data_IF_472593657420
#
_entry.id   IF_472593657420
#
_cell.length_a   1.000
_cell.length_b   1.000
_cell.length_c   1.000
_cell.angle_alpha   90.00
_cell.angle_beta   90.00
_cell.angle_gamma   90.00
#
_symmetry.space_group_name_H-M   'P 1'
#
loop_
_entity.id
_entity.type
_entity.pdbx_description
1 polymer ?
#
# COMPACT_ATOMS: atom_id res chain seq x y z
N UNK A 1 15.05 10.41 17.65
CA UNK A 1 16.48 10.87 17.96
C UNK A 1 16.15 11.94 19.07
N UNK A 2 16.60 12.20 20.17
CA UNK A 2 16.39 13.07 21.25
C UNK A 2 15.44 13.43 21.88
N UNK A 3 14.60 12.26 22.29
CA UNK A 3 13.50 11.77 22.98
C UNK A 3 13.86 11.60 24.69
N UNK A 4 13.36 12.05 25.48
CA UNK A 4 13.77 12.67 26.68
C UNK A 4 13.09 10.87 27.22
N UNK A 5 13.49 9.81 27.81
CA UNK A 5 12.83 8.92 28.65
C UNK A 5 13.33 8.42 29.71
N UNK A 6 12.33 7.88 30.46
CA UNK A 6 12.63 7.60 32.20
C UNK A 6 13.27 6.31 32.20
N UNK A 7 13.82 5.76 32.82
CA UNK A 7 14.36 4.22 33.10
C UNK A 7 15.22 3.99 34.37
N UNK A 8 14.92 3.22 34.80
CA UNK A 8 15.76 2.42 35.90
C UNK A 8 17.42 2.86 35.98
N UNK A 9 17.89 3.22 36.91
CA UNK A 9 19.34 3.02 36.66
C UNK A 9 20.21 2.43 35.99
N UNK A 10 20.20 0.81 36.47
CA UNK A 10 20.82 -0.27 36.04
C UNK A 10 20.85 -0.31 34.60
N UNK A 11 19.43 -0.65 33.86
CA UNK A 11 18.72 -0.69 32.83
C UNK A 11 19.65 0.61 31.95
N UNK A 12 19.67 1.97 31.88
CA UNK A 12 19.69 2.98 31.57
C UNK A 12 21.50 2.58 31.52
N UNK A 13 22.04 2.30 32.34
CA UNK A 13 23.29 2.09 32.24
C UNK A 13 23.94 1.39 31.47
N UNK A 14 23.80 -0.04 31.84
CA UNK A 14 24.31 -0.94 30.47
C UNK A 14 24.14 -1.13 29.15
N UNK A 15 22.54 -1.03 29.11
CA UNK A 15 22.07 -1.04 27.35
C UNK A 15 22.27 0.36 26.96
N UNK A 16 22.11 1.49 27.27
CA UNK A 16 22.05 2.77 26.60
C UNK A 16 23.55 3.80 26.55
N UNK A 17 24.01 3.86 28.10
CA UNK A 17 25.18 4.99 28.21
C UNK A 17 25.95 3.66 27.74
N UNK A 18 26.74 2.77 28.11
CA UNK A 18 27.92 2.18 28.28
C UNK A 18 28.33 1.90 26.61
N UNK A 19 26.93 1.59 25.87
CA UNK A 19 27.08 0.76 24.49
C UNK A 19 27.16 2.59 23.93
N UNK A 20 27.00 4.12 24.44
CA UNK A 20 27.11 5.20 23.82
C UNK A 20 26.04 5.50 22.98
N UNK A 21 24.49 4.91 23.05
CA UNK A 21 23.44 5.07 22.44
C UNK A 21 22.60 6.30 23.12
N UNK A 22 22.65 6.42 24.51
CA UNK A 22 22.37 7.50 25.26
C UNK A 22 23.34 8.09 25.60
N UNK A 23 22.67 9.77 26.48
CA UNK A 23 23.73 10.53 27.22
C UNK A 23 22.63 10.91 28.09
N UNK A 24 23.43 11.07 29.39
CA UNK A 24 22.72 11.64 30.66
C UNK A 24 22.27 13.03 30.16
N UNK A 25 20.53 13.43 30.54
CA UNK A 25 19.89 14.22 30.88
C UNK A 25 20.15 15.55 31.46
N UNK A 26 21.35 15.93 31.21
CA UNK A 26 22.26 17.25 31.33
C UNK A 26 21.42 18.53 30.66
N UNK A 27 21.35 19.70 31.12
CA UNK A 27 20.82 21.08 30.19
C UNK A 27 21.44 21.41 29.49
N UNK A 28 23.08 21.22 29.53
CA UNK A 28 23.60 20.96 27.94
C UNK A 28 23.38 19.62 27.12
N UNK A 29 23.20 18.90 27.44
CA UNK A 29 23.13 17.57 26.40
C UNK A 29 21.35 17.94 26.12
N UNK A 30 20.75 18.23 26.45
CA UNK A 30 19.05 18.68 26.38
C UNK A 30 18.71 19.43 25.16
N UNK A 31 20.07 20.70 25.45
CA UNK A 31 19.77 22.00 24.51
C UNK A 31 20.64 21.35 23.28
N UNK A 32 21.29 20.87 23.08
CA UNK A 32 22.60 20.15 22.26
C UNK A 32 21.65 19.04 21.26
N UNK A 33 20.76 18.37 21.71
CA UNK A 33 20.39 17.21 21.72
C UNK A 33 18.59 17.50 21.06
N UNK A 34 18.23 18.45 21.43
CA UNK A 34 16.93 19.21 21.30
C UNK A 34 16.57 19.03 20.04
N UNK A 35 16.30 18.21 19.29
CA UNK A 35 15.77 18.34 17.76
C UNK A 35 14.47 19.74 17.99
N UNK A 36 14.72 21.17 17.18
CA UNK A 36 13.63 21.94 16.89
C UNK A 36 12.72 21.68 16.10
N UNK A 37 12.89 21.32 15.25
CA UNK A 37 12.11 21.24 13.85
C UNK A 37 11.02 19.72 14.35
N UNK A 38 9.92 20.16 14.74
CA UNK A 38 8.49 19.12 15.15
C UNK A 38 8.42 18.60 13.69
N UNK A 39 9.06 18.95 12.71
CA UNK A 39 8.77 18.34 11.68
C UNK A 39 9.65 17.24 10.75
N UNK A 40 11.03 17.52 11.19
CA UNK A 40 11.81 16.13 11.32
C UNK A 40 11.71 15.52 12.57
N UNK A 41 11.09 15.85 13.47
CA UNK A 41 10.65 14.74 14.69
C UNK A 41 9.24 13.94 14.18
N UNK A 42 8.48 14.25 13.74
CA UNK A 42 7.24 13.89 13.00
C UNK A 42 8.12 12.82 11.74
N UNK A 43 8.89 13.16 10.80
CA UNK A 43 9.32 12.14 9.76
C UNK A 43 10.53 10.73 10.98
N UNK A 44 10.80 11.22 11.40
CA UNK A 44 11.45 10.54 12.27
C UNK A 44 10.76 9.37 13.42
N UNK A 45 9.46 9.80 13.68
CA UNK A 45 8.77 9.20 14.65
C UNK A 45 7.60 8.57 13.97
N UNK A 46 8.09 8.61 12.83
CA UNK A 46 6.46 8.41 11.68
C UNK A 46 5.74 6.96 11.55
N UNK A 47 6.80 5.81 11.56
CA UNK A 47 6.48 4.63 11.38
C UNK A 47 6.92 3.60 12.16
N UNK A 48 5.90 2.85 12.92
CA UNK A 48 5.86 1.81 13.93
C UNK A 48 7.02 0.62 13.88
N UNK A 49 7.86 1.01 13.02
CA UNK A 49 8.90 0.09 12.63
C UNK A 49 9.51 0.15 11.46
N UNK A 50 11.11 0.00 11.45
CA UNK A 50 11.86 -0.32 10.44
C UNK A 50 11.10 -0.67 8.98
N UNK A 51 10.51 -1.49 8.84
CA UNK A 51 10.36 -2.15 7.92
C UNK A 51 9.05 -1.36 6.97
N UNK A 52 7.78 -0.95 7.77
CA UNK A 52 7.06 -0.14 7.64
C UNK A 52 7.30 0.93 5.75
N UNK A 53 8.09 1.78 6.05
CA UNK A 53 8.30 2.44 4.70
C UNK A 53 8.45 1.52 3.49
N UNK A 54 9.15 0.67 3.67
CA UNK A 54 9.35 -0.57 2.37
C UNK A 54 7.84 -1.41 2.32
N UNK A 55 7.27 -1.88 3.49
CA UNK A 55 5.79 -2.08 3.20
C UNK A 55 4.69 -1.12 2.36
N UNK A 56 5.07 0.29 2.98
CA UNK A 56 3.91 1.28 1.95
C UNK A 56 4.22 1.24 0.69
N UNK A 57 5.44 1.06 0.74
CA UNK A 57 6.12 1.09 -1.04
C UNK A 57 5.73 -0.06 -1.85
N UNK A 58 5.64 -1.19 -1.45
CA UNK A 58 5.00 -2.57 -1.90
C UNK A 58 3.52 -2.53 -2.23
N UNK A 59 2.91 -1.89 -0.86
CA UNK A 59 1.24 -2.19 -0.98
C UNK A 59 1.03 -1.32 -1.82
N UNK A 60 1.68 0.17 -1.65
CA UNK A 60 0.93 1.37 -2.33
C UNK A 60 1.14 0.95 -4.01
N UNK A 61 1.93 0.27 -4.61
CA UNK A 61 2.30 -0.37 -6.04
C UNK A 61 1.69 -1.71 -6.12
N UNK A 62 1.18 -2.12 -5.27
CA UNK A 62 0.75 -3.36 -5.85
C UNK A 62 -0.34 -2.89 -6.58
N UNK A 63 -1.15 -3.93 -6.86
CA UNK A 63 -2.27 -3.97 -8.09
C UNK A 63 -3.03 -5.45 -8.13
N UNK A 64 -3.93 -5.44 -7.17
CA UNK A 64 -4.95 -6.63 -6.50
C UNK A 64 -5.89 -6.99 -7.96
N UNK A 65 -5.69 -8.22 -8.39
CA UNK A 65 -6.92 -8.54 -9.56
C UNK A 65 -8.01 -9.13 -8.81
N UNK A 66 -8.90 -9.06 -8.06
CA UNK A 66 -10.20 -10.00 -8.03
C UNK A 66 -11.12 -10.56 -8.90
N UNK A 67 -10.96 -12.10 -8.80
CA UNK A 67 -11.08 -13.01 -9.81
C UNK A 67 -12.52 -13.26 -9.00
N UNK A 68 -13.59 -12.64 -9.89
CA UNK A 68 -14.97 -12.90 -9.59
C UNK A 68 -15.88 -13.63 -9.89
N UNK A 69 -16.91 -14.50 -10.23
CA UNK A 69 -18.10 -15.67 -10.74
C UNK A 69 -18.92 -14.55 -11.71
N UNK A 70 -18.96 -14.81 -12.80
CA UNK A 70 -19.80 -14.34 -13.57
C UNK A 70 -21.27 -15.18 -13.69
N UNK A 71 -21.27 -16.27 -13.01
CA UNK A 71 -22.72 -17.06 -12.94
C UNK A 71 -23.50 -16.72 -11.68
N UNK A 72 -22.41 -16.77 -10.77
CA UNK A 72 -22.80 -16.65 -9.39
C UNK A 72 -22.66 -15.05 -8.60
N UNK A 73 -24.21 -15.18 -7.96
CA UNK A 73 -23.87 -13.30 -7.38
C UNK A 73 -23.33 -13.60 -6.31
N UNK A 74 -22.04 -12.68 -6.05
CA UNK A 74 -21.35 -12.37 -4.79
C UNK A 74 -21.39 -10.77 -4.32
N UNK A 75 -20.73 -10.92 -3.34
CA UNK A 75 -20.41 -9.50 -2.82
C UNK A 75 -18.95 -9.63 -1.68
N UNK A 76 -18.47 -8.09 -2.00
CA UNK A 76 -16.92 -8.15 -1.73
C UNK A 76 -17.11 -8.35 -0.30
N UNK A 77 -16.19 -9.54 0.20
CA UNK A 77 -15.87 -9.24 1.85
C UNK A 77 -14.49 -9.34 1.77
N UNK A 78 -13.99 -9.06 3.35
CA UNK A 78 -12.41 -9.56 3.97
C UNK A 78 -11.87 -10.48 2.76
N UNK A 79 -12.74 -11.58 3.08
CA UNK A 79 -11.95 -12.94 3.10
C UNK A 79 -11.63 -13.17 1.77
N UNK A 80 -12.17 -12.63 0.56
CA UNK A 80 -12.20 -12.05 -0.89
C UNK A 80 -10.90 -11.64 -1.11
N UNK A 81 -10.75 -10.33 -0.67
CA UNK A 81 -9.31 -9.59 -0.64
C UNK A 81 -7.69 -10.66 0.30
N UNK A 82 -7.99 -11.40 1.03
CA UNK A 82 -7.34 -11.92 1.86
C UNK A 82 -7.01 -12.91 1.12
N UNK A 83 -7.60 -13.62 -0.09
CA UNK A 83 -7.42 -14.69 -0.72
C UNK A 83 -6.43 -14.35 -1.91
N UNK A 84 -6.90 -12.69 -2.13
CA UNK A 84 -6.25 -12.06 -3.53
C UNK A 84 -4.63 -11.71 -3.37
N UNK A 85 -4.44 -10.88 -1.77
CA UNK A 85 -3.71 -10.81 -1.46
C UNK A 85 -2.10 -11.83 -1.54
N UNK A 86 -2.99 -13.08 -0.60
CA UNK A 86 -2.42 -14.51 -0.78
C UNK A 86 -1.85 -14.50 -2.33
N UNK A 87 -2.49 -14.61 -3.59
CA UNK A 87 -2.21 -14.95 -4.47
C UNK A 87 -1.19 -13.64 -5.15
N UNK A 88 -0.87 -13.00 -4.44
CA UNK A 88 0.45 -12.17 -4.85
C UNK A 88 1.58 -12.20 -4.04
N UNK A 89 1.65 -12.95 -2.93
CA UNK A 89 2.13 -13.52 -2.13
C UNK A 89 2.43 -12.50 -1.06
N UNK A 90 1.12 -12.13 -0.28
CA UNK A 90 1.28 -11.16 0.35
C UNK A 90 -0.11 -11.83 1.57
N UNK A 91 0.76 -11.57 2.76
CA UNK A 91 0.04 -12.32 3.91
C UNK A 91 -0.66 -11.02 4.35
N UNK A 92 -1.74 -10.96 4.74
CA UNK A 92 -2.31 -9.87 5.08
C UNK A 92 -3.71 -10.33 5.83
N UNK A 93 -3.48 -10.42 7.48
CA UNK A 93 -5.13 -10.59 8.05
C UNK A 93 -6.30 -9.84 8.07
N UNK A 94 -7.66 -10.42 8.18
CA UNK A 94 -8.83 -9.49 7.72
C UNK A 94 -9.12 -8.72 8.76
N UNK A 95 -8.35 -8.63 9.67
CA UNK A 95 -8.50 -7.61 10.75
C UNK A 95 -7.94 -5.98 10.29
N UNK A 96 -6.72 -6.44 9.14
CA UNK A 96 -6.35 -5.12 9.32
C UNK A 96 -6.89 -4.60 7.89
N UNK A 97 -7.79 -5.47 6.79
CA UNK A 97 -8.00 -5.07 6.01
C UNK A 97 -9.61 -3.84 5.52
N UNK A 98 -9.85 -2.81 5.37
CA UNK A 98 -11.27 -1.86 5.78
C UNK A 98 -11.55 -2.00 4.32
N UNK A 99 -12.94 -2.27 3.93
CA UNK A 99 -13.50 -1.69 2.55
C UNK A 99 -13.99 -1.10 2.96
N UNK A 100 -14.40 -0.24 1.47
CA UNK A 100 -14.84 0.57 1.09
C UNK A 100 -16.47 0.68 1.75
N UNK A 101 -17.24 2.00 2.53
CA UNK A 101 -18.42 1.99 2.60
C UNK A 101 -20.05 1.46 1.62
N UNK A 102 -19.71 1.81 0.85
CA UNK A 102 -20.36 0.93 0.12
C UNK A 102 -19.79 0.08 -1.11
N UNK A 103 -21.02 -1.25 -0.39
CA UNK A 103 -20.67 -2.45 -1.20
C UNK A 103 -20.76 -2.72 -2.89
N UNK A 104 -20.02 -3.19 -3.01
CA UNK A 104 -19.65 -3.64 -3.85
C UNK A 104 -20.10 -5.32 -4.81
N UNK A 105 -21.25 -5.40 -5.48
CA UNK A 105 -21.86 -6.51 -5.69
C UNK A 105 -21.98 -6.78 -7.15
N UNK A 106 -22.23 -8.12 -8.08
CA UNK A 106 -22.06 -8.51 -8.77
C UNK A 106 -23.01 -9.81 -8.99
N UNK A 107 -23.50 -10.41 -10.19
CA UNK A 107 -22.57 -10.50 -11.50
C UNK A 107 -23.16 -9.38 -12.52
N UNK A 108 -22.43 -8.39 -13.18
CA UNK A 108 -22.20 -7.29 -13.60
C UNK A 108 -21.27 -6.87 -14.65
N UNK A 109 -21.47 -7.44 -16.00
CA UNK A 109 -20.38 -7.03 -16.68
C UNK A 109 -20.13 -5.44 -17.06
N UNK A 110 -20.69 -5.16 -16.32
CA UNK A 110 -20.71 -3.62 -16.87
C UNK A 110 -19.78 -3.06 -15.62
N UNK A 111 -19.19 -3.83 -14.71
CA UNK A 111 -18.41 -4.06 -13.39
C UNK A 111 -16.62 -4.64 -13.64
N UNK A 112 -16.80 -4.92 -15.15
CA UNK A 112 -15.50 -5.15 -15.50
C UNK A 112 -14.65 -4.70 -15.69
N UNK A 113 -13.18 -4.80 -15.37
CA UNK A 113 -12.38 -3.83 -15.53
C UNK A 113 -12.47 -2.60 -15.02
N UNK A 114 -13.63 -2.50 -13.44
CA UNK A 114 -13.33 -1.35 -13.11
C UNK A 114 -12.81 -1.22 -11.56
N UNK A 115 -11.85 0.08 -10.95
CA UNK A 115 -11.15 -0.02 -10.02
C UNK A 115 -11.61 0.54 -8.73
N UNK A 116 -11.23 0.09 -7.68
CA UNK A 116 -12.05 0.82 -6.67
C UNK A 116 -10.27 0.93 -5.38
N UNK A 117 -10.85 1.26 -4.40
CA UNK A 117 -9.10 0.84 -3.43
C UNK A 117 -10.03 0.28 -2.37
N UNK A 118 -9.13 0.02 -1.54
CA UNK A 118 -9.03 -1.37 -0.04
C UNK A 118 -8.23 -0.26 1.05
N UNK A 119 -8.17 0.31 1.74
CA UNK A 119 -7.07 0.52 3.31
C UNK A 119 -6.60 -0.58 3.86
N UNK A 120 -5.29 -0.83 3.83
CA UNK A 120 -4.35 -2.00 4.81
C UNK A 120 -4.27 -1.11 6.02
N UNK A 121 -4.22 -1.16 7.25
CA UNK A 121 -4.07 -1.23 8.22
C UNK A 121 -2.36 -2.01 8.69
N UNK A 122 -1.42 -1.16 8.99
CA UNK A 122 -0.54 -1.78 9.14
C UNK A 122 0.43 -1.51 10.74
N UNK A 123 0.07 -2.41 12.15
CA UNK A 123 0.24 -2.36 12.77
C UNK A 123 -0.55 -1.25 13.74
N UNK A 124 -2.05 -1.12 13.34
CA UNK A 124 -3.12 -0.57 13.84
C UNK A 124 -2.39 1.28 14.04
N UNK A 125 -1.30 1.44 13.44
CA UNK A 125 -0.99 3.20 13.45
C UNK A 125 -1.04 3.33 11.53
N UNK A 126 -0.46 2.91 10.78
CA UNK A 126 -0.26 3.37 9.28
C UNK A 126 -1.90 2.85 8.30
N UNK A 127 -1.95 3.85 7.27
CA UNK A 127 -3.31 3.39 6.69
C UNK A 127 -2.09 3.49 5.05
N UNK A 128 -2.34 2.44 4.79
CA UNK A 128 -1.94 1.90 2.96
C UNK A 128 -3.35 2.02 2.10
N UNK A 129 -3.72 3.09 1.00
CA UNK A 129 -4.87 2.43 0.26
C UNK A 129 -3.82 1.29 -0.69
N UNK A 130 -4.48 0.39 -1.59
CA UNK A 130 -3.92 -0.19 -2.23
C UNK A 130 -5.44 -0.30 -3.50
N UNK A 131 -4.69 -0.57 -4.84
CA UNK A 131 -5.49 -0.29 -5.49
C UNK A 131 -6.23 -2.15 -6.08
N UNK A 132 -7.10 -1.79 -6.48
CA UNK A 132 -8.35 -3.37 -6.59
C UNK A 132 -8.47 -3.14 -7.86
N UNK A 133 -8.53 -4.19 -8.62
CA UNK A 133 -9.86 -4.11 -9.97
C UNK A 133 -10.38 -5.46 -10.19
N UNK A 134 -11.27 -5.37 -10.38
CA UNK A 134 -13.04 -6.61 -10.68
C UNK A 134 -12.28 -7.46 -11.93
N UNK A 135 -12.41 -8.21 -11.95
CA UNK A 135 -12.36 -9.38 -12.86
C UNK A 135 -13.22 -10.51 -13.19
N UNK A 136 -13.66 -10.65 -13.94
CA UNK A 136 -14.66 -11.66 -13.80
C UNK A 136 -14.18 -12.88 -14.68
N UNK A 137 -14.89 -14.07 -14.23
CA UNK A 137 -14.03 -15.32 -13.84
C UNK A 137 -15.73 -16.17 -14.41
N UNK A 138 -15.47 -16.61 -15.72
CA UNK A 138 -16.57 -18.26 -15.80
C UNK A 138 -15.95 -19.13 -16.44
N UNK A 139 -16.80 -20.54 -16.41
CA UNK A 139 -16.01 -21.64 -16.39
C UNK A 139 -16.17 -22.54 -18.42
N UNK A 140 -17.05 -21.43 -18.57
CA UNK A 140 -17.36 -21.50 -20.44
C UNK A 140 -16.33 -20.88 -20.80
N UNK A 141 -15.87 -21.56 -21.91
CA UNK A 141 -14.90 -20.84 -22.84
C UNK A 141 -15.37 -19.65 -23.47
N UNK A 142 -16.61 -19.73 -24.45
CA UNK A 142 -17.35 -18.86 -24.49
C UNK A 142 -17.47 -17.35 -24.45
N UNK A 143 -17.64 -17.30 -22.86
CA UNK A 143 -18.05 -16.15 -22.17
C UNK A 143 -17.15 -15.48 -21.82
N UNK A 144 -15.38 -16.20 -21.73
CA UNK A 144 -14.18 -15.47 -20.93
C UNK A 144 -13.70 -14.60 -21.61
N UNK A 145 -13.41 -13.62 -20.50
CA UNK A 145 -12.89 -12.28 -20.80
C UNK A 145 -11.91 -12.70 -20.80
N UNK A 146 -11.21 -12.54 -22.10
CA UNK A 146 -9.42 -12.69 -21.87
C UNK A 146 -9.01 -11.35 -22.42
N UNK A 147 -8.15 -10.77 -21.70
CA UNK A 147 -7.33 -9.21 -22.38
C UNK A 147 -5.97 -9.99 -22.64
N UNK A 148 -5.41 -9.37 -24.20
CA UNK A 148 -4.30 -9.60 -24.39
C UNK A 148 -3.03 -8.76 -23.87
N UNK A 149 -3.56 -7.67 -22.67
CA UNK A 149 -3.32 -6.79 -22.24
C UNK A 149 -2.71 -6.69 -20.76
N UNK A 150 -1.59 -6.71 -19.78
CA UNK A 150 -1.66 -7.33 -18.62
C UNK A 150 -2.52 -6.42 -18.01
N UNK A 151 -3.44 -6.98 -16.73
CA UNK A 151 -4.10 -6.13 -16.06
C UNK A 151 -3.62 -4.96 -15.39
N UNK A 152 -2.20 -4.71 -15.01
CA UNK A 152 -1.62 -3.48 -14.68
C UNK A 152 -1.30 -1.84 -15.25
N UNK A 153 -1.34 -2.27 -16.85
CA UNK A 153 -1.42 -1.56 -18.24
C UNK A 153 -2.29 -0.57 -18.51
N UNK A 154 -4.03 -1.42 -18.44
CA UNK A 154 -5.35 -1.21 -18.77
C UNK A 154 -5.66 0.12 -17.81
N UNK A 155 -5.98 1.41 -18.75
CA UNK A 155 -6.76 2.15 -17.95
C UNK A 155 -7.91 2.29 -17.68
N UNK A 156 -7.93 1.71 -16.49
CA UNK A 156 -9.80 1.21 -15.53
C UNK A 156 -10.02 2.44 -15.15
N UNK A 157 -11.34 2.42 -15.21
CA UNK A 157 -12.78 4.22 -14.64
C UNK A 157 -12.85 2.81 -13.05
N UNK A 158 -12.98 4.39 -11.98
CA UNK A 158 -13.14 3.61 -10.82
C UNK A 158 -14.61 3.74 -11.04
N UNK A 159 -14.97 2.10 -9.99
CA UNK A 159 -16.47 1.73 -9.70
C UNK A 159 -17.58 2.85 -8.71
N UNK A 160 -16.57 3.68 -8.60
CA UNK A 160 -17.36 4.96 -7.74
C UNK A 160 -16.72 6.64 -8.48
N UNK A 161 -17.74 7.22 -8.74
CA UNK A 161 -17.15 8.67 -9.63
C UNK A 161 -16.43 9.47 -8.74
N UNK A 162 -16.27 9.33 -7.30
CA UNK A 162 -15.68 10.19 -5.99
C UNK A 162 -14.82 9.64 -6.18
N UNK A 163 -14.40 8.18 -6.14
CA UNK A 163 -12.82 7.62 -5.74
C UNK A 163 -12.04 7.50 -7.06
N UNK A 164 -12.27 8.51 -8.47
CA UNK A 164 -11.66 8.70 -9.43
C UNK A 164 -10.34 9.35 -9.29
N UNK A 165 -10.84 10.36 -8.55
CA UNK A 165 -9.22 11.59 -8.26
C UNK A 165 -7.99 10.70 -7.18
N UNK A 166 -8.65 10.12 -5.94
CA UNK A 166 -8.02 9.36 -5.10
C UNK A 166 -7.29 7.81 -6.09
N UNK A 167 -7.99 7.73 -6.76
CA UNK A 167 -6.79 6.11 -7.93
C UNK A 167 -6.54 7.12 -8.51
N UNK A 168 -6.41 8.05 -9.03
CA UNK A 168 -5.18 8.94 -10.43
C UNK A 168 -4.40 9.34 -9.50
N UNK A 169 -4.42 9.67 -8.26
CA UNK A 169 -3.02 10.17 -7.46
C UNK A 169 -2.12 9.10 -6.82
N UNK A 170 -2.79 7.51 -6.50
CA UNK A 170 -1.90 6.52 -6.40
C UNK A 170 -0.39 6.35 -7.40
N UNK A 171 0.19 5.60 -6.88
CA UNK A 171 1.44 5.01 -7.53
C UNK A 171 0.80 4.05 -9.07
N UNK A 172 1.46 4.10 -10.21
CA UNK A 172 1.40 2.61 -10.66
C UNK A 172 1.92 1.89 -10.32
N UNK A 173 1.68 0.56 -10.62
CA UNK A 173 2.52 -0.86 -10.48
C UNK A 173 3.92 -0.98 -11.36
N UNK A 174 4.80 -1.13 -10.38
CA UNK A 174 6.24 -1.43 -10.28
C UNK A 174 6.36 -1.22 -12.12
N UNK A 175 5.93 -2.48 -12.57
CA UNK A 175 5.97 -3.15 -13.93
C UNK A 175 5.77 -2.23 -15.00
N UNK A 176 4.37 -1.50 -14.79
CA UNK A 176 4.02 -0.65 -15.81
C UNK A 176 4.79 1.14 -16.05
N UNK A 177 5.59 1.38 -14.77
CA UNK A 177 6.49 2.35 -14.88
C UNK A 177 7.83 2.01 -16.01
N UNK A 178 7.87 0.38 -15.23
CA UNK A 178 9.41 0.68 -16.51
C UNK A 178 9.09 0.45 -18.17
N UNK A 179 8.81 0.19 -18.49
CA UNK A 179 7.97 0.03 -19.83
C UNK A 179 7.73 1.85 -20.34
N UNK A 180 7.32 2.51 -19.46
CA UNK A 180 6.86 3.70 -20.75
C UNK A 180 8.94 4.57 -20.05
N UNK A 181 9.26 3.75 -18.88
CA UNK A 181 11.07 4.40 -19.21
C UNK A 181 11.76 4.23 -20.08
N UNK A 182 11.38 2.54 -20.59
CA UNK A 182 12.14 1.95 -21.81
C UNK A 182 11.80 2.40 -23.34
N UNK A 183 10.34 3.09 -23.14
CA UNK A 183 9.75 3.70 -24.51
C UNK A 183 10.82 4.94 -24.33
N UNK A 184 10.45 5.58 -23.32
CA UNK A 184 10.78 7.14 -23.30
C UNK A 184 12.74 6.94 -23.49
N UNK A 185 13.54 6.44 -23.16
CA UNK A 185 14.73 6.30 -23.76
C UNK A 185 14.88 5.82 -24.73
N UNK A 186 14.12 5.22 -25.57
CA UNK A 186 14.01 4.53 -26.90
C UNK A 186 13.61 5.73 -27.95
N UNK A 187 13.04 6.95 -27.84
CA UNK A 187 12.26 8.12 -28.48
C UNK A 187 13.49 8.96 -28.18
N UNK A 188 14.48 9.27 -27.01
CA UNK A 188 15.52 9.92 -27.33
C UNK A 188 16.75 10.00 -28.42
N UNK A 189 16.92 8.02 -28.17
CA UNK A 189 18.47 8.37 -29.17
C UNK A 189 17.56 8.07 -30.54
N UNK A 190 16.32 7.81 -30.86
CA UNK A 190 15.84 8.42 -32.29
C UNK A 190 15.89 9.72 -32.79
N UNK A 191 16.45 10.94 -32.01
CA UNK A 191 16.10 12.21 -32.92
C UNK A 191 17.77 12.92 -32.16
N UNK A 192 18.99 12.11 -32.22
CA UNK A 192 20.45 12.19 -32.30
C UNK A 192 21.00 11.60 -33.72
#
# INVERSE_FOLDING_TARGET
MGQKITLPSVKAYEKFILPKLAVYATPENIEKYLIQDIEDRKKLCAYSSQFVERTICVLSQCYLRLRMSLDVPWTIEKWHLRVCFRMQGLIVPENAIILPEKAISGPDISIENREFYVTVKINDHEKVKVRCKIHQYTSDPEREIIYDTPYYQFASRAIFPEDQEILNSLPRHRLANKEIRDETEENTEDLE
#
